data_IF_719591587793
#
_entry.id   IF_719591587793
#
_cell.length_a   1.000
_cell.length_b   1.000
_cell.length_c   1.000
_cell.angle_alpha   90.00
_cell.angle_beta   90.00
_cell.angle_gamma   90.00
#
_symmetry.space_group_name_H-M   'P 1'
#
loop_
_entity.id
_entity.type
_entity.pdbx_description
1 polymer ?
#
# COMPACT_ATOMS: atom_id res chain seq x y z
N UNK A 1 -4.52 -8.41 23.68
CA UNK A 1 -5.14 -7.27 22.63
C UNK A 1 -4.73 -7.97 21.44
N UNK A 2 -5.71 -7.92 20.65
CA UNK A 2 -5.37 -8.27 19.17
C UNK A 2 -4.86 -6.67 18.26
N UNK A 3 -3.75 -7.22 17.80
CA UNK A 3 -3.41 -5.47 16.64
C UNK A 3 -4.65 -5.66 15.47
N UNK A 4 -5.41 -4.40 15.84
CA UNK A 4 -6.40 -4.36 14.39
C UNK A 4 -5.54 -4.22 13.23
N UNK A 5 -5.57 -4.50 12.62
CA UNK A 5 -5.08 -4.84 11.11
C UNK A 5 -6.28 -4.40 9.90
N UNK A 6 -6.21 -3.54 9.09
CA UNK A 6 -6.67 -3.16 8.21
C UNK A 6 -6.11 -3.85 6.52
N UNK A 7 -6.72 -4.39 5.77
CA UNK A 7 -6.13 -4.59 5.21
C UNK A 7 -6.45 -3.92 3.13
N UNK A 8 -6.46 -3.15 2.99
CA UNK A 8 -6.56 -2.15 1.64
C UNK A 8 -6.09 -2.90 0.46
N UNK A 9 -7.45 -2.95 -0.42
CA UNK A 9 -7.06 -3.61 -1.81
C UNK A 9 -8.31 -3.12 -2.75
N UNK A 10 -7.53 -3.71 -3.93
CA UNK A 10 -8.37 -3.40 -5.22
C UNK A 10 -7.66 -2.18 -5.93
N UNK A 11 -8.28 -1.41 -6.35
CA UNK A 11 -8.13 0.44 -6.61
C UNK A 11 -8.17 0.39 -7.95
N UNK A 12 -7.95 1.42 -8.79
CA UNK A 12 -7.84 2.46 -10.02
C UNK A 12 -6.83 1.21 -11.13
N UNK A 13 -5.91 0.94 -10.58
CA UNK A 13 -4.94 0.62 -11.72
C UNK A 13 -5.35 -0.87 -12.66
N UNK A 14 -4.66 -0.65 -14.17
CA UNK A 14 -5.18 -1.83 -14.78
C UNK A 14 -4.53 -3.27 -13.34
N UNK A 15 -4.31 -3.48 -12.71
CA UNK A 15 -3.71 -4.63 -11.50
C UNK A 15 -4.34 -4.65 -10.46
N UNK A 16 -6.03 -3.73 -11.00
CA UNK A 16 -6.43 -4.31 -10.06
C UNK A 16 -6.88 -6.09 -9.36
N UNK A 17 -7.41 -6.86 -10.52
CA UNK A 17 -7.39 -8.03 -9.88
C UNK A 17 -6.54 -8.75 -9.55
N UNK A 18 -5.27 -8.43 -9.90
CA UNK A 18 -4.18 -8.96 -9.15
C UNK A 18 -4.07 -8.20 -7.78
N UNK A 19 -4.69 -7.31 -7.42
CA UNK A 19 -4.82 -6.64 -6.14
C UNK A 19 -5.89 -7.72 -5.14
N UNK A 20 -7.05 -7.71 -5.39
CA UNK A 20 -7.77 -8.54 -5.71
C UNK A 20 -7.31 -10.23 -4.56
N UNK A 21 -7.19 -10.91 -6.11
CA UNK A 21 -6.48 -11.88 -5.77
C UNK A 21 -4.98 -12.35 -4.82
N UNK A 22 -4.29 -11.21 -4.17
CA UNK A 22 -2.94 -11.07 -3.76
C UNK A 22 -3.86 -10.82 -2.07
N UNK A 23 -4.85 -10.02 -2.10
CA UNK A 23 -5.80 -9.53 -0.70
C UNK A 23 -6.50 -11.09 -0.33
N UNK A 24 -6.81 -11.75 -0.90
CA UNK A 24 -7.34 -12.87 -0.71
C UNK A 24 -6.35 -14.05 -0.04
N UNK A 25 -5.39 -13.85 -0.60
CA UNK A 25 -4.14 -14.85 -0.15
C UNK A 25 -3.88 -14.42 0.96
N UNK A 26 -3.49 -12.97 1.13
CA UNK A 26 -2.96 -12.20 2.72
C UNK A 26 -4.19 -12.47 4.06
N UNK A 27 -5.57 -11.81 3.57
CA UNK A 27 -6.63 -12.37 4.27
C UNK A 27 -6.82 -13.67 5.10
N UNK A 28 -6.04 -14.64 3.83
CA UNK A 28 -6.43 -16.27 4.12
C UNK A 28 -5.22 -16.33 4.81
N UNK A 29 -4.26 -15.82 5.26
CA UNK A 29 -2.75 -16.19 6.10
C UNK A 29 -2.67 -15.60 7.08
N UNK A 30 -3.01 -14.40 7.06
CA UNK A 30 -3.25 -13.74 8.66
C UNK A 30 -3.77 -14.11 10.08
N UNK A 31 -2.90 -14.40 11.13
CA UNK A 31 -3.48 -15.31 11.94
C UNK A 31 -4.08 -14.68 13.06
N UNK A 32 -5.75 -14.95 13.01
CA UNK A 32 -7.01 -14.27 13.55
C UNK A 32 -6.75 -14.53 14.99
N UNK A 33 -5.45 -14.72 15.79
CA UNK A 33 -5.78 -14.70 17.31
C UNK A 33 -4.88 -14.11 17.52
N UNK A 34 -3.78 -13.63 16.58
CA UNK A 34 -3.10 -12.25 16.76
C UNK A 34 -3.50 -11.19 16.51
N UNK A 35 -4.30 -11.29 15.32
CA UNK A 35 -4.85 -9.89 14.63
C UNK A 35 -6.42 -9.69 14.34
N UNK A 36 -6.59 -8.53 14.27
CA UNK A 36 -8.48 -8.64 14.22
C UNK A 36 -8.92 -7.74 13.16
N UNK A 37 -9.08 -8.19 11.70
CA UNK A 37 -8.72 -8.58 10.46
C UNK A 37 -9.85 -7.32 10.10
N UNK A 38 -9.71 -5.83 9.43
CA UNK A 38 -10.99 -5.52 8.31
C UNK A 38 -10.27 -5.25 7.14
N UNK A 39 -11.49 -4.93 6.51
CA UNK A 39 -10.64 -5.31 4.33
C UNK A 39 -11.65 -3.93 4.37
N UNK A 40 -10.87 -2.90 3.77
CA UNK A 40 -11.20 -1.58 2.93
C UNK A 40 -11.05 -2.14 1.24
N UNK A 41 -11.79 -2.20 0.47
CA UNK A 41 -11.72 -2.07 -0.83
C UNK A 41 -11.83 -0.95 -1.91
N UNK A 42 -10.96 -0.93 -2.42
CA UNK A 42 -11.11 0.01 -3.43
C UNK A 42 -11.75 0.33 -4.87
N UNK A 43 -12.86 0.11 -5.34
CA UNK A 43 -13.44 -0.39 -7.00
C UNK A 43 -12.11 0.45 -8.12
N UNK A 44 -12.89 0.20 -9.11
CA UNK A 44 -12.32 0.75 -10.29
C UNK A 44 -12.17 1.92 -10.42
N UNK A 45 -13.41 2.13 -10.43
CA UNK A 45 -13.62 4.23 -10.09
C UNK A 45 -13.34 4.59 -8.95
N UNK A 46 -11.95 3.90 -7.87
CA UNK A 46 -11.91 4.90 -6.76
C UNK A 46 -12.39 4.98 -5.67
N UNK A 47 -13.51 4.31 -5.92
CA UNK A 47 -14.42 4.21 -4.48
C UNK A 47 -14.17 3.14 -3.66
N UNK A 48 -14.39 3.93 -2.29
CA UNK A 48 -13.96 2.74 -1.03
C UNK A 48 -15.02 2.00 -0.20
N UNK A 49 -14.98 1.02 -0.05
CA UNK A 49 -15.79 0.30 0.79
C UNK A 49 -15.24 -0.26 2.13
N UNK A 50 -15.82 -0.27 3.53
CA UNK A 50 -17.00 0.40 3.80
C UNK A 50 -17.12 1.83 3.49
N UNK A 51 -15.82 2.72 3.79
CA UNK A 51 -15.33 3.92 3.74
C UNK A 51 -14.25 4.45 3.25
N UNK A 52 -13.79 6.12 2.96
CA UNK A 52 -12.35 5.81 2.68
C UNK A 52 -11.84 6.15 4.09
N UNK A 53 -10.37 5.82 3.99
CA UNK A 53 -9.39 6.90 5.13
C UNK A 53 -9.09 8.06 4.92
N UNK A 54 -9.84 8.85 5.88
CA UNK A 54 -9.51 10.10 5.93
C UNK A 54 -7.87 10.88 6.31
N UNK A 55 -7.49 11.80 5.17
CA UNK A 55 -6.16 12.46 5.78
C UNK A 55 -6.14 12.89 7.38
N UNK A 56 -6.78 12.62 8.16
CA UNK A 56 -6.83 12.92 9.14
C UNK A 56 -6.40 12.37 10.44
N UNK A 57 -5.36 12.65 11.47
CA UNK A 57 -4.90 11.99 12.99
C UNK A 57 -6.56 11.64 13.30
N UNK A 58 -6.65 10.61 14.14
CA UNK A 58 -7.31 10.08 14.84
C UNK A 58 -8.83 10.11 14.48
N UNK A 59 -8.96 10.27 12.68
CA UNK A 59 -9.90 9.70 12.04
C UNK A 59 -10.74 8.30 12.19
N UNK A 60 -9.50 7.08 12.23
CA UNK A 60 -9.92 6.12 11.97
C UNK A 60 -9.53 5.10 13.02
N UNK A 61 -10.07 5.64 14.33
CA UNK A 61 -9.64 5.37 15.77
C UNK A 61 -9.11 3.59 15.67
N UNK A 62 -10.24 2.81 14.59
CA UNK A 62 -10.58 1.62 14.90
C UNK A 62 -9.35 0.47 14.78
N UNK A 63 -8.19 1.23 13.45
CA UNK A 63 -7.22 0.54 12.70
C UNK A 63 -6.06 1.02 13.95
N UNK A 64 -4.95 0.25 13.58
CA UNK A 64 -3.91 0.21 14.18
C UNK A 64 -3.03 -0.10 13.14
N UNK A 65 -2.90 -0.54 12.04
CA UNK A 65 -1.99 -0.58 11.30
C UNK A 65 -2.50 -0.91 9.90
N UNK A 66 -2.27 -0.47 8.74
CA UNK A 66 -2.67 -0.33 7.53
C UNK A 66 -1.86 -1.53 6.44
N UNK A 67 -2.25 -2.40 6.19
CA UNK A 67 -2.04 -3.19 5.00
C UNK A 67 -2.24 -3.35 3.72
N UNK A 68 -1.43 -2.05 2.92
CA UNK A 68 -2.28 -1.90 1.58
C UNK A 68 -1.38 -3.27 0.65
N UNK A 69 -2.38 -3.74 0.00
CA UNK A 69 -1.93 -4.84 -0.77
C UNK A 69 -2.52 -4.43 -2.30
N UNK A 70 -2.22 -3.02 -3.04
CA UNK A 70 -2.31 -2.03 -3.91
C UNK A 70 -1.67 -2.41 -5.03
N UNK A 71 -1.61 -2.61 -6.17
CA UNK A 71 -0.65 -3.07 -7.05
C UNK A 71 -0.73 -1.55 -8.38
N UNK A 72 0.70 -1.06 -8.74
CA UNK A 72 0.54 -0.45 -10.20
C UNK A 72 0.50 1.15 -9.09
N UNK A 73 0.13 1.93 -10.25
CA UNK A 73 0.27 3.05 -9.82
C UNK A 73 -1.20 3.36 -8.67
N UNK A 74 -1.05 4.56 -8.61
CA UNK A 74 -1.65 4.74 -6.82
C UNK A 74 -1.72 4.02 -5.87
N UNK A 75 -0.95 2.74 -5.65
CA UNK A 75 -1.17 1.91 -4.67
C UNK A 75 0.96 1.72 -4.17
N UNK A 76 1.60 1.91 -5.46
CA UNK A 76 3.10 1.37 -5.69
C UNK A 76 3.78 2.99 -5.23
N UNK A 77 3.35 3.82 -6.09
CA UNK A 77 3.97 4.82 -6.47
C UNK A 77 4.25 6.29 -5.14
N UNK A 78 3.71 5.79 -4.11
CA UNK A 78 3.90 6.48 -2.78
C UNK A 78 2.16 7.47 -2.54
N UNK A 79 1.05 7.39 -3.12
CA UNK A 79 -0.04 8.06 -3.22
C UNK A 79 -0.54 7.55 -2.26
N UNK A 80 -1.21 6.46 -1.85
CA UNK A 80 -1.41 5.34 -0.57
C UNK A 80 -0.82 5.70 0.66
N UNK A 81 0.50 5.74 0.37
CA UNK A 81 1.42 5.82 1.43
C UNK A 81 1.25 7.82 2.03
N UNK A 82 0.75 8.38 1.01
CA UNK A 82 1.10 9.68 1.42
C UNK A 82 0.24 9.72 2.26
N UNK A 83 -1.12 9.61 1.53
CA UNK A 83 -2.34 9.62 2.66
C UNK A 83 -2.18 8.83 4.03
N UNK A 84 -1.68 7.60 4.17
CA UNK A 84 -1.69 7.42 4.87
C UNK A 84 -0.91 7.82 5.98
N UNK A 85 0.22 8.54 6.24
CA UNK A 85 0.82 9.42 6.69
C UNK A 85 -0.07 10.70 7.18
N UNK A 86 -0.92 11.23 5.91
CA UNK A 86 -1.53 12.10 6.71
C UNK A 86 -2.58 11.55 8.05
N UNK A 87 -2.67 10.84 7.53
CA UNK A 87 -3.88 10.01 8.23
C UNK A 87 -3.41 9.73 9.81
N UNK A 88 -1.72 9.84 10.07
CA UNK A 88 -0.91 9.34 11.23
C UNK A 88 -0.94 7.94 11.70
N UNK A 89 -1.46 7.12 10.36
CA UNK A 89 -1.65 5.25 10.49
C UNK A 89 0.22 4.70 9.97
N UNK A 90 0.29 4.32 10.91
CA UNK A 90 1.29 3.29 10.86
C UNK A 90 0.83 1.82 9.50
N UNK A 91 1.48 1.72 8.71
CA UNK A 91 1.58 1.06 7.88
C UNK A 91 2.59 -0.35 6.92
N UNK A 92 2.34 -1.23 6.61
CA UNK A 92 3.47 -2.23 6.37
C UNK A 92 3.61 -1.89 4.70
N UNK A 93 4.78 -1.69 4.56
CA UNK A 93 5.73 -1.29 3.39
C UNK A 93 6.70 -0.17 3.32
N UNK A 94 7.29 0.01 2.34
CA UNK A 94 8.24 1.58 1.83
C UNK A 94 7.25 2.61 1.73
N UNK A 95 8.01 3.57 2.26
CA UNK A 95 7.26 4.83 2.94
C UNK A 95 6.66 5.51 1.16
N UNK A 96 6.74 7.36 1.76
CA UNK A 96 6.05 7.64 0.47
C UNK A 96 7.64 7.95 -0.85
N UNK A 97 8.62 8.59 -0.41
CA UNK A 97 10.02 8.46 -1.03
C UNK A 97 10.54 6.94 -1.44
N UNK A 98 10.19 6.33 -0.86
CA UNK A 98 10.79 5.00 -0.80
C UNK A 98 9.71 4.03 -2.57
N UNK A 99 8.31 4.32 -2.24
CA UNK A 99 7.55 4.20 -3.36
C UNK A 99 7.44 4.74 -4.19
N UNK A 100 7.46 6.40 -4.61
CA UNK A 100 7.95 6.99 -5.59
C UNK A 100 9.31 6.44 -6.20
N UNK A 101 10.29 6.81 -5.31
CA UNK A 101 11.57 6.22 -6.43
C UNK A 101 11.79 4.95 -7.00
N UNK A 102 11.06 3.80 -6.47
CA UNK A 102 10.59 2.25 -7.17
C UNK A 102 9.96 2.02 -7.91
N UNK A 103 8.94 3.25 -8.37
CA UNK A 103 8.09 2.70 -8.80
C UNK A 103 8.58 3.19 -10.38
N UNK A 104 9.29 5.09 -10.13
CA UNK A 104 10.04 5.15 -11.70
C UNK A 104 11.18 4.60 -11.64
N UNK A 105 11.40 3.91 -12.74
CA UNK A 105 12.74 2.86 -13.00
C UNK A 105 13.95 3.65 -13.35
N UNK A 106 14.02 4.74 -13.84
CA UNK A 106 14.92 5.57 -13.89
C UNK A 106 15.69 5.95 -12.33
N UNK A 107 14.67 6.75 -11.90
CA UNK A 107 15.05 6.84 -10.42
C UNK A 107 15.88 5.53 -9.94
N UNK A 108 15.14 4.59 -9.83
CA UNK A 108 15.59 3.35 -9.13
C UNK A 108 17.03 3.14 -9.47
N UNK A 109 17.26 2.98 -10.82
CA UNK A 109 18.52 2.45 -11.43
C UNK A 109 19.30 3.68 -11.04
N UNK A 110 19.12 4.87 -11.19
CA UNK A 110 20.19 5.50 -10.58
C UNK A 110 20.79 5.71 -9.11
N UNK A 111 19.48 5.39 -7.88
CA UNK A 111 19.90 5.23 -6.80
C UNK A 111 20.89 4.07 -6.29
N UNK A 112 20.49 2.86 -7.52
CA UNK A 112 21.18 1.51 -7.31
C UNK A 112 22.47 1.93 -7.42
N UNK A 113 22.66 2.41 -9.09
CA UNK A 113 24.17 2.47 -9.33
C UNK A 113 24.90 3.51 -7.99
N UNK A 114 24.72 4.53 -8.19
CA UNK A 114 25.19 5.23 -6.77
C UNK A 114 25.40 4.23 -5.49
N UNK A 115 24.89 3.24 -5.06
CA UNK A 115 24.81 2.09 -4.18
C UNK A 115 25.80 1.40 -4.75
N UNK A 116 26.02 1.01 -5.44
CA UNK A 116 27.22 0.28 -6.50
C UNK A 116 26.08 -0.65 -6.49
N UNK A 117 25.08 -1.10 -6.71
CA UNK A 117 24.07 -2.31 -6.67
C UNK A 117 23.86 -2.61 -8.22
N UNK A 118 24.07 -4.13 -8.34
CA UNK A 118 23.93 -4.20 -9.99
C UNK A 118 22.62 -3.80 -10.53
N UNK A 119 22.51 -3.59 -11.89
CA UNK A 119 21.46 -2.93 -12.56
C UNK A 119 21.77 -3.14 -14.34
N UNK A 120 20.72 -3.51 -14.75
CA UNK A 120 20.70 -3.75 -16.49
C UNK A 120 20.89 -2.27 -16.59
N UNK A 121 21.80 -1.80 -17.32
CA UNK A 121 21.87 -0.88 -18.51
C UNK A 121 21.06 -0.12 -19.00
N UNK A 122 20.71 1.07 -18.94
CA UNK A 122 19.55 1.81 -19.27
C UNK A 122 19.83 3.53 -19.88
N UNK A 123 19.10 3.83 -20.84
CA UNK A 123 19.26 5.19 -21.87
C UNK A 123 18.39 5.87 -20.75
N UNK A 124 18.68 7.77 -20.57
CA UNK A 124 17.43 8.36 -20.20
C UNK A 124 17.33 9.32 -21.37
#
# INVERSE_FOLDING_TARGET
MKLRVAVVYGGRSGEHEISVRSARAILAGLDRDKYEVSEYFIDKEGKWSPRPILPEPAAQPEIDVVFPVLHGTFGEDGTVQGLLELAGLAYVGAGVLGSAVSMDKEMTKRVCKERLLPIVEFVT
#
